data_IF_061176801353
#
_entry.id   IF_061176801353
#
_cell.length_a   1.000
_cell.length_b   1.000
_cell.length_c   1.000
_cell.angle_alpha   90.00
_cell.angle_beta   90.00
_cell.angle_gamma   90.00
#
_symmetry.space_group_name_H-M   'P 1'
#
loop_
_entity.id
_entity.type
_entity.pdbx_description
1 polymer ?
#
# COMPACT_ATOMS: atom_id res chain seq x y z
N UNK A 1 14.14 -9.42 -10.37
CA UNK A 1 13.50 -9.48 -12.13
C UNK A 1 14.12 -8.43 -12.68
N UNK A 2 14.74 -8.22 -13.93
CA UNK A 2 15.29 -7.32 -14.26
C UNK A 2 14.56 -6.61 -15.05
N UNK A 3 13.49 -5.58 -14.74
CA UNK A 3 12.44 -4.61 -15.58
C UNK A 3 12.64 -4.75 -17.28
N UNK A 4 13.92 -4.64 -17.48
CA UNK A 4 14.19 -4.04 -18.41
C UNK A 4 14.33 -5.91 -19.56
N UNK A 5 14.98 -6.71 -19.11
CA UNK A 5 14.68 -8.31 -19.23
C UNK A 5 13.32 -9.14 -19.67
N UNK A 6 12.24 -8.25 -19.05
CA UNK A 6 10.77 -8.60 -19.14
C UNK A 6 9.83 -7.73 -20.17
N UNK A 7 10.31 -6.62 -20.28
CA UNK A 7 9.78 -5.57 -21.42
C UNK A 7 10.52 -6.03 -22.47
N UNK A 8 11.81 -6.81 -22.47
CA UNK A 8 12.72 -7.52 -24.15
C UNK A 8 11.61 -8.50 -24.22
N UNK A 9 11.28 -9.63 -23.03
CA UNK A 9 10.79 -10.79 -23.84
C UNK A 9 9.31 -10.49 -24.21
N UNK A 10 8.16 -9.83 -23.99
CA UNK A 10 6.77 -9.10 -24.36
C UNK A 10 7.33 -8.74 -25.90
N UNK A 11 7.92 -7.86 -25.86
CA UNK A 11 8.52 -6.94 -27.41
C UNK A 11 8.74 -8.25 -28.41
N UNK A 12 9.53 -9.21 -27.70
CA UNK A 12 10.28 -10.53 -28.65
C UNK A 12 8.67 -11.84 -29.26
N UNK A 13 7.96 -11.34 -28.27
CA UNK A 13 6.47 -12.39 -28.14
C UNK A 13 5.49 -11.84 -29.74
N UNK A 14 5.69 -10.29 -29.49
CA UNK A 14 5.07 -9.81 -30.37
C UNK A 14 5.71 -9.70 -31.98
N UNK A 15 7.20 -9.61 -32.04
CA UNK A 15 7.82 -10.01 -33.50
C UNK A 15 8.24 -11.04 -33.57
N UNK A 16 7.98 -12.17 -32.72
CA UNK A 16 8.41 -13.69 -32.80
C UNK A 16 7.19 -14.04 -34.32
N UNK A 17 6.45 -13.58 -34.80
CA UNK A 17 5.39 -13.71 -35.23
C UNK A 17 5.54 -13.60 -37.28
N UNK A 18 6.34 -12.46 -37.11
CA UNK A 18 6.78 -12.18 -38.40
C UNK A 18 7.88 -11.94 -38.91
N UNK A 19 8.91 -12.01 -38.30
CA UNK A 19 10.67 -12.17 -38.70
C UNK A 19 11.49 -12.88 -38.24
N UNK A 20 12.27 -13.64 -38.97
CA UNK A 20 13.14 -14.26 -38.99
C UNK A 20 14.61 -13.84 -38.30
N UNK A 21 15.24 -14.63 -37.73
CA UNK A 21 16.06 -14.37 -36.82
C UNK A 21 17.51 -13.94 -37.24
N UNK A 22 17.53 -13.36 -38.13
CA UNK A 22 18.95 -12.19 -38.64
C UNK A 22 18.28 -10.66 -38.45
N UNK A 23 16.79 -10.40 -38.08
CA UNK A 23 16.57 -8.86 -38.88
C UNK A 23 16.53 -8.64 -37.03
N UNK A 24 16.30 -9.73 -36.07
CA UNK A 24 16.29 -9.71 -35.02
C UNK A 24 17.76 -8.26 -34.17
N UNK A 25 19.15 -9.03 -34.51
CA UNK A 25 20.26 -7.93 -33.90
C UNK A 25 20.45 -6.65 -34.73
N UNK A 26 19.93 -6.30 -35.40
CA UNK A 26 19.69 -4.93 -36.12
C UNK A 26 18.73 -3.93 -35.34
N UNK A 27 17.20 -4.51 -35.47
CA UNK A 27 16.23 -3.51 -34.69
C UNK A 27 16.31 -3.45 -33.41
N UNK A 28 16.92 -4.32 -32.66
CA UNK A 28 17.16 -4.59 -30.68
C UNK A 28 17.76 -2.57 -30.24
N UNK A 29 18.73 -2.77 -30.79
CA UNK A 29 18.91 -1.12 -30.74
C UNK A 29 17.95 -0.15 -30.31
N UNK A 30 16.78 -0.02 -32.13
CA UNK A 30 16.16 0.52 -31.95
C UNK A 30 15.28 0.89 -31.09
N UNK A 31 14.45 -0.38 -30.70
CA UNK A 31 13.32 -0.74 -30.30
C UNK A 31 14.01 -0.73 -28.39
N UNK A 32 15.16 -0.53 -28.32
CA UNK A 32 15.80 -0.29 -26.53
C UNK A 32 15.35 1.59 -26.34
N UNK A 33 15.92 1.96 -27.67
CA UNK A 33 15.80 3.41 -27.59
C UNK A 33 14.60 4.04 -27.27
N UNK A 34 13.49 3.44 -28.37
CA UNK A 34 11.84 3.47 -28.50
C UNK A 34 11.66 3.04 -26.96
N UNK A 35 12.10 2.27 -26.32
CA UNK A 35 11.27 2.33 -24.85
C UNK A 35 11.33 2.83 -23.78
N UNK A 36 13.41 3.36 -24.17
CA UNK A 36 13.20 4.15 -23.37
C UNK A 36 12.46 5.29 -23.35
N UNK A 37 12.88 6.10 -24.61
CA UNK A 37 12.24 7.28 -24.76
C UNK A 37 10.67 7.48 -24.66
N UNK A 38 10.10 6.21 -24.39
CA UNK A 38 8.76 6.24 -23.65
C UNK A 38 8.98 5.94 -22.32
N UNK A 39 9.31 5.37 -21.85
CA UNK A 39 9.51 5.52 -20.71
C UNK A 39 9.81 6.77 -19.92
N UNK A 40 10.71 7.71 -20.62
CA UNK A 40 10.95 9.03 -20.49
C UNK A 40 10.23 9.87 -20.37
N UNK A 41 9.04 9.74 -21.43
CA UNK A 41 7.99 10.50 -21.61
C UNK A 41 7.18 10.61 -20.96
N UNK A 42 7.01 9.34 -19.87
CA UNK A 42 5.94 8.64 -19.53
C UNK A 42 6.33 8.83 -17.78
N UNK A 43 7.66 9.43 -17.32
CA UNK A 43 8.10 9.74 -16.54
C UNK A 43 8.08 11.55 -16.20
N UNK A 44 7.86 12.13 -17.47
CA UNK A 44 7.48 13.86 -17.47
C UNK A 44 6.30 14.55 -16.93
N UNK A 45 6.34 14.94 -16.39
CA UNK A 45 5.27 15.57 -15.06
C UNK A 45 4.85 16.49 -16.21
N UNK A 46 3.65 16.86 -16.36
CA UNK A 46 2.89 17.54 -17.10
C UNK A 46 2.06 18.16 -16.30
N UNK A 47 2.05 19.34 -16.16
CA UNK A 47 1.27 20.67 -15.75
C UNK A 47 -0.32 20.92 -15.11
N UNK A 48 -1.13 20.78 -14.72
CA UNK A 48 -2.18 20.97 -14.40
C UNK A 48 -3.05 21.73 -14.23
N UNK A 49 -2.34 22.48 -12.97
CA UNK A 49 -2.45 23.50 -11.94
C UNK A 49 -1.37 24.45 -11.26
N UNK A 50 -1.23 25.48 -10.93
CA UNK A 50 -0.33 25.84 -10.15
C UNK A 50 -0.50 27.39 -9.85
N UNK A 51 -0.77 27.45 -8.65
CA UNK A 51 -1.26 28.89 -8.00
C UNK A 51 -0.60 29.22 -6.26
N UNK A 52 -0.09 30.66 -6.71
CA UNK A 52 0.21 31.17 -5.12
C UNK A 52 -0.85 31.03 -4.19
N UNK A 53 -1.01 30.06 -3.59
CA UNK A 53 -2.50 30.09 -2.91
C UNK A 53 -2.10 29.10 -1.45
N UNK A 54 -2.97 29.74 -0.21
CA UNK A 54 -2.51 28.64 0.78
C UNK A 54 -3.76 28.00 0.45
N UNK A 55 -4.01 26.36 1.19
CA UNK A 55 -5.37 25.54 1.17
C UNK A 55 -5.72 24.93 2.31
N UNK A 56 -6.55 25.40 3.11
CA UNK A 56 -6.77 24.54 4.26
C UNK A 56 -7.29 22.98 4.31
N UNK A 57 -7.74 22.64 2.65
CA UNK A 57 -8.30 20.87 2.75
C UNK A 57 -7.50 20.96 1.09
N UNK A 58 -7.60 19.33 0.63
CA UNK A 58 -7.19 18.86 -0.25
C UNK A 58 -8.36 17.76 -0.15
N UNK A 59 -9.11 18.00 -1.34
CA UNK A 59 -10.41 16.98 -2.09
C UNK A 59 -10.18 16.22 -3.39
N UNK A 60 -9.80 14.95 -3.06
CA UNK A 60 -9.46 14.11 -4.25
C UNK A 60 -10.40 13.02 -4.30
N UNK A 61 -10.51 12.98 -5.52
CA UNK A 61 -11.54 11.95 -6.27
C UNK A 61 -11.22 11.33 -7.57
N UNK A 62 -10.49 9.98 -7.80
CA UNK A 62 -9.70 9.65 -8.20
C UNK A 62 -10.01 7.78 -9.48
N UNK A 63 -10.75 7.91 -10.13
CA UNK A 63 -10.57 6.31 -11.03
C UNK A 63 -9.56 5.60 -11.46
N UNK A 64 -8.73 4.86 -10.80
CA UNK A 64 -7.56 4.00 -11.46
C UNK A 64 -6.44 4.66 -10.90
N UNK A 65 -6.16 6.07 -10.72
CA UNK A 65 -4.83 6.31 -10.92
C UNK A 65 -4.42 7.09 -9.07
N UNK A 66 -3.02 6.67 -9.19
CA UNK A 66 -2.33 6.62 -7.62
C UNK A 66 -2.20 8.07 -7.53
N UNK A 67 -1.77 8.66 -6.10
CA UNK A 67 -1.75 9.91 -5.79
C UNK A 67 -0.61 10.06 -4.75
N UNK A 68 0.42 10.82 -5.26
CA UNK A 68 1.33 11.53 -4.75
C UNK A 68 1.55 12.42 -4.34
N UNK A 69 1.32 12.89 -2.65
CA UNK A 69 1.36 14.42 -2.22
C UNK A 69 2.47 14.72 -1.59
N UNK A 70 3.28 15.57 -1.96
CA UNK A 70 4.60 16.26 -1.22
C UNK A 70 4.65 17.41 -1.18
N UNK A 71 5.58 17.91 -0.18
CA UNK A 71 5.58 19.27 0.16
C UNK A 71 6.59 20.19 -1.12
N UNK A 72 5.53 21.66 -1.41
CA UNK A 72 6.16 22.27 -2.15
C UNK A 72 7.31 23.10 -1.80
N UNK A 73 8.53 23.22 -2.54
CA UNK A 73 9.01 24.15 -2.02
C UNK A 73 9.18 25.42 -2.99
N UNK A 74 8.18 25.72 -2.98
CA UNK A 74 7.56 26.77 -3.30
C UNK A 74 6.23 27.56 -2.63
N UNK A 75 5.95 28.43 -2.95
CA UNK A 75 4.51 29.26 -1.74
C UNK A 75 3.37 28.66 -2.54
N UNK A 76 3.49 28.06 -4.06
CA UNK A 76 2.49 27.79 -4.65
C UNK A 76 2.28 26.26 -4.26
N UNK A 77 0.70 25.90 -4.55
CA UNK A 77 -0.08 24.41 -4.96
C UNK A 77 0.53 24.20 -6.45
N UNK A 78 0.57 23.36 -6.40
CA UNK A 78 1.11 22.56 -7.93
C UNK A 78 -0.20 21.29 -7.73
N UNK A 79 -0.17 21.00 -9.01
CA UNK A 79 -1.13 19.35 -9.50
C UNK A 79 -0.30 19.46 -10.94
N UNK A 80 0.59 18.28 -10.87
CA UNK A 80 0.75 17.34 -12.02
C UNK A 80 0.50 16.56 -12.35
N UNK A 81 0.53 15.57 -13.09
CA UNK A 81 0.34 13.98 -13.92
C UNK A 81 1.73 13.60 -14.67
N UNK A 82 2.17 12.19 -14.56
CA UNK A 82 2.60 11.89 -15.25
C UNK A 82 2.09 10.37 -16.04
N UNK A 83 2.37 9.50 -16.28
CA UNK A 83 2.45 8.22 -16.98
C UNK A 83 1.25 8.46 -18.60
N UNK A 84 0.62 7.58 -18.29
CA UNK A 84 -0.41 7.72 -19.83
C UNK A 84 -1.83 8.56 -19.55
N UNK A 85 -1.60 9.89 -20.35
CA UNK A 85 -2.83 10.27 -19.30
C UNK A 85 -4.30 10.87 -21.09
N UNK A 86 -3.48 10.10 -21.98
CA UNK A 86 -4.66 10.09 -23.46
C UNK A 86 -6.24 9.45 -22.76
N UNK A 87 -6.35 8.45 -21.56
CA UNK A 87 -7.61 8.03 -21.06
C UNK A 87 -8.03 8.60 -20.23
N UNK A 88 -7.56 9.31 -20.12
CA UNK A 88 -8.18 10.39 -18.09
C UNK A 88 -8.39 11.51 -18.38
N UNK A 89 -9.38 11.96 -18.20
CA UNK A 89 -9.78 13.59 -17.87
C UNK A 89 -9.35 14.17 -16.53
N UNK A 90 -9.00 15.11 -16.19
CA UNK A 90 -8.42 15.71 -15.10
C UNK A 90 -9.74 16.86 -15.16
N UNK A 91 -9.71 17.55 -13.31
CA UNK A 91 -10.32 18.79 -13.19
C UNK A 91 -9.69 19.01 -11.79
N UNK A 92 -9.04 20.56 -12.20
CA UNK A 92 -8.63 20.81 -10.84
C UNK A 92 -8.98 22.28 -10.26
N UNK A 93 -10.20 22.42 -9.32
CA UNK A 93 -11.05 23.73 -8.99
C UNK A 93 -10.58 23.83 -7.51
N UNK A 94 -10.37 25.43 -7.22
CA UNK A 94 -10.13 25.77 -6.32
C UNK A 94 -11.43 26.45 -5.64
N UNK A 95 -11.64 26.36 -4.74
CA UNK A 95 -13.38 26.97 -3.95
C UNK A 95 -13.20 27.07 -2.21
N UNK A 96 -12.93 27.93 -1.85
CA UNK A 96 -13.02 28.21 -0.55
C UNK A 96 -12.19 27.89 0.62
N UNK A 97 -11.09 27.83 -0.37
CA UNK A 97 -9.50 27.23 -0.17
C UNK A 97 -9.36 25.91 0.19
N UNK A 98 -10.57 25.11 -0.46
CA UNK A 98 -10.34 23.70 -1.03
C UNK A 98 -9.84 23.50 -2.10
N UNK A 99 -8.96 22.55 -2.27
CA UNK A 99 -8.30 22.24 -3.53
C UNK A 99 -9.24 20.96 -4.07
N UNK A 100 -9.86 21.07 -4.67
CA UNK A 100 -10.56 19.70 -5.46
C UNK A 100 -9.82 19.36 -6.75
N UNK A 101 -9.30 18.17 -6.64
CA UNK A 101 -8.55 17.48 -7.42
C UNK A 101 -9.37 16.04 -8.01
N UNK A 102 -9.84 15.64 -9.19
CA UNK A 102 -10.48 14.90 -9.92
C UNK A 102 -10.03 14.62 -10.76
N UNK A 103 -9.57 13.01 -11.14
CA UNK A 103 -9.29 12.38 -12.32
C UNK A 103 -10.15 10.71 -12.77
N UNK A 104 -10.95 10.54 -13.59
CA UNK A 104 -11.82 10.28 -14.13
C UNK A 104 -10.89 9.71 -15.68
N UNK A 105 -11.93 8.09 -15.97
CA UNK A 105 -11.27 7.63 -16.91
C UNK A 105 -12.51 7.95 -18.30
N UNK A 106 -11.64 8.28 -19.16
CA UNK A 106 -12.79 9.06 -20.74
C UNK A 106 -12.82 7.94 -20.98
N UNK A 107 -14.98 7.92 -21.53
CA UNK A 107 -15.40 6.39 -21.68
C UNK A 107 -15.30 6.51 -23.05
N UNK A 108 -14.85 7.29 -24.06
CA UNK A 108 -14.75 6.91 -25.32
C UNK A 108 -13.22 5.73 -25.78
N UNK A 109 -13.47 4.61 -24.86
CA UNK A 109 -12.09 3.25 -25.34
C UNK A 109 -12.48 2.76 -26.82
N UNK A 110 -12.93 3.16 -27.71
CA UNK A 110 -12.58 2.59 -28.94
C UNK A 110 -11.52 2.01 -29.04
N UNK A 111 -11.44 0.47 -29.02
CA UNK A 111 -10.13 0.42 -29.54
C UNK A 111 -10.00 0.49 -30.87
N UNK A 112 -8.63 1.36 -30.90
CA UNK A 112 -8.61 1.91 -32.47
C UNK A 112 -7.72 0.56 -32.91
N UNK A 113 -8.88 0.12 -34.15
CA UNK A 113 -7.82 -1.20 -34.81
C UNK A 113 -6.70 -0.59 -35.39
N UNK A 114 -5.62 -1.21 -35.06
CA UNK A 114 -4.44 -1.43 -35.02
C UNK A 114 -4.05 -1.61 -36.98
N UNK A 115 -3.74 -0.34 -37.37
CA UNK A 115 -4.02 0.09 -38.83
C UNK A 115 -1.98 -0.59 -39.69
N UNK A 116 -1.56 -0.63 -38.61
CA UNK A 116 0.09 -0.85 -38.70
C UNK A 116 0.75 -1.02 -37.81
N UNK A 117 2.06 -1.58 -38.13
CA UNK A 117 3.32 -1.99 -37.43
C UNK A 117 4.06 -1.13 -36.40
N UNK A 118 3.78 0.35 -36.45
CA UNK A 118 4.00 1.13 -35.68
C UNK A 118 2.73 1.52 -34.53
N UNK A 119 1.71 1.49 -35.00
CA UNK A 119 0.27 1.27 -33.86
C UNK A 119 0.14 0.07 -33.13
N UNK A 120 0.55 -0.69 -33.53
CA UNK A 120 0.83 -2.30 -32.83
C UNK A 120 1.93 -1.74 -31.63
N UNK A 121 3.11 -1.57 -32.14
CA UNK A 121 3.96 -1.43 -31.12
C UNK A 121 4.01 -0.54 -30.28
N UNK A 122 3.68 0.84 -30.41
CA UNK A 122 2.79 2.31 -29.73
C UNK A 122 2.14 1.32 -28.62
N UNK A 123 0.56 0.58 -29.14
CA UNK A 123 -0.03 -0.17 -27.99
C UNK A 123 0.44 -0.61 -27.33
N UNK A 124 1.25 -1.61 -27.67
CA UNK A 124 1.92 -2.51 -26.70
C UNK A 124 2.60 -2.12 -25.89
N UNK A 125 3.46 -1.09 -26.04
CA UNK A 125 4.35 -0.23 -25.45
C UNK A 125 3.60 0.41 -24.31
N UNK A 126 2.74 1.17 -24.62
CA UNK A 126 1.44 2.12 -23.97
C UNK A 126 0.88 1.13 -23.21
N UNK A 127 0.36 0.06 -23.34
CA UNK A 127 -0.21 -0.75 -22.22
C UNK A 127 0.96 -1.56 -21.50
N UNK A 128 2.04 -1.86 -21.62
CA UNK A 128 2.89 -1.97 -20.50
C UNK A 128 3.47 -0.65 -19.70
N UNK A 129 3.48 0.28 -20.18
CA UNK A 129 3.64 1.39 -19.06
C UNK A 129 2.18 2.39 -18.99
N UNK A 130 1.31 1.72 -19.45
CA UNK A 130 -0.03 2.69 -18.76
C UNK A 130 -0.81 1.90 -17.44
N UNK A 131 -0.36 0.62 -17.20
CA UNK A 131 -0.56 0.33 -15.59
C UNK A 131 0.57 0.64 -14.54
N UNK A 132 1.44 0.99 -15.01
CA UNK A 132 2.62 1.40 -13.41
C UNK A 132 2.78 3.11 -13.63
N UNK A 133 2.75 4.22 -14.62
CA UNK A 133 2.86 5.20 -14.49
C UNK A 133 1.67 6.37 -13.78
N UNK A 134 0.23 6.23 -14.11
CA UNK A 134 -0.71 6.37 -13.69
C UNK A 134 -0.96 7.19 -12.50
N UNK A 135 -0.39 8.70 -12.51
CA UNK A 135 -0.27 9.30 -10.98
C UNK A 135 -0.76 10.97 -11.24
N UNK A 136 -1.85 11.21 -10.30
CA UNK A 136 -1.54 12.76 -10.00
C UNK A 136 -0.35 12.87 -8.64
N UNK A 137 0.41 13.87 -8.98
CA UNK A 137 1.32 14.59 -8.46
C UNK A 137 1.11 15.92 -8.10
N UNK A 138 1.04 16.24 -6.33
CA UNK A 138 0.28 17.63 -5.59
C UNK A 138 0.90 17.77 -4.98
N UNK A 139 2.06 19.09 -5.38
CA UNK A 139 2.65 19.43 -4.09
C UNK A 139 1.61 20.70 -3.50
N UNK A 140 2.06 20.77 -1.85
CA UNK A 140 0.99 21.94 -1.35
C UNK A 140 2.45 22.54 -0.16
N UNK A 141 2.20 23.86 -0.33
CA UNK A 141 2.89 24.63 0.68
C UNK A 141 2.99 24.75 2.07
N UNK A 142 1.42 24.47 2.47
CA UNK A 142 1.25 24.86 3.94
C UNK A 142 0.57 23.90 4.39
N UNK A 143 -0.10 23.33 5.82
CA UNK A 143 -0.77 22.58 6.41
C UNK A 143 -2.24 22.16 6.07
N UNK A 144 -2.30 20.94 5.72
CA UNK A 144 -3.55 20.83 4.91
C UNK A 144 -4.11 19.60 5.06
N UNK A 145 -5.22 19.53 5.48
CA UNK A 145 -5.69 18.43 5.44
C UNK A 145 -6.42 17.68 4.79
N UNK A 146 -5.99 16.05 4.15
CA UNK A 146 -6.06 15.71 3.37
C UNK A 146 -7.43 14.52 3.51
N UNK A 147 -8.28 14.73 2.21
CA UNK A 147 -9.54 13.89 2.16
C UNK A 147 -9.34 13.02 0.65
N UNK A 148 -9.08 11.88 0.58
CA UNK A 148 -8.89 11.31 -1.29
C UNK A 148 -9.88 9.88 -1.02
N UNK A 149 -10.13 9.96 -1.93
CA UNK A 149 -11.17 8.88 -2.46
C UNK A 149 -10.42 8.09 -3.74
N UNK A 150 -10.83 7.20 -4.15
CA UNK A 150 -10.63 6.43 -5.14
C UNK A 150 -11.46 4.66 -5.23
N UNK A 151 -11.63 4.52 -6.82
CA UNK A 151 -11.83 2.93 -6.74
C UNK A 151 -10.98 2.21 -6.84
N UNK A 152 -9.62 2.28 -7.21
CA UNK A 152 -8.56 1.44 -7.53
C UNK A 152 -7.12 1.91 -7.46
N UNK A 153 -6.40 2.36 -5.84
CA UNK A 153 -4.97 3.25 -6.35
C UNK A 153 -4.60 3.13 -5.10
N UNK A 154 -3.20 3.25 -5.25
CA UNK A 154 -2.02 3.73 -3.63
C UNK A 154 -1.99 5.62 -3.99
N UNK A 155 -2.61 5.55 -2.17
CA UNK A 155 -2.43 7.06 -1.82
C UNK A 155 -0.60 7.81 -1.08
N UNK A 156 0.09 7.41 -1.81
CA UNK A 156 1.33 8.34 -1.38
C UNK A 156 1.33 9.78 -0.50
N UNK A 157 2.30 9.42 0.56
CA UNK A 157 2.13 10.91 1.01
C UNK A 157 3.39 11.39 1.85
N UNK A 158 4.40 12.30 1.12
CA UNK A 158 5.50 12.19 1.55
C UNK A 158 5.48 12.19 3.57
N UNK A 159 6.51 11.84 4.36
CA UNK A 159 6.01 12.87 5.68
C UNK A 159 6.12 13.92 6.29
N UNK A 160 7.22 14.67 5.56
CA UNK A 160 7.24 16.30 5.03
C UNK A 160 5.58 17.08 5.23
N UNK A 161 5.13 16.01 4.28
CA UNK A 161 3.46 17.01 4.12
C UNK A 161 3.08 17.11 5.61
N UNK A 162 2.90 18.48 5.80
CA UNK A 162 2.51 18.93 7.08
C UNK A 162 1.00 18.93 7.01
N UNK A 163 0.04 17.86 7.91
CA UNK A 163 -1.52 17.55 7.89
C UNK A 163 -1.77 17.55 9.54
N UNK A 164 -2.82 17.76 9.99
CA UNK A 164 -3.18 16.97 11.07
C UNK A 164 -3.93 15.66 11.27
N UNK A 165 -4.75 15.84 9.35
CA UNK A 165 -5.82 14.69 9.34
C UNK A 165 -4.95 13.82 8.07
N UNK A 166 -5.39 12.89 7.79
CA UNK A 166 -5.24 11.74 6.81
C UNK A 166 -6.56 11.22 6.34
N UNK A 167 -7.36 11.12 5.74
CA UNK A 167 -8.81 10.22 5.18
C UNK A 167 -8.45 9.89 3.46
N UNK A 168 -8.22 8.45 3.83
CA UNK A 168 -8.29 7.73 2.47
C UNK A 168 -9.45 7.07 2.58
N UNK A 169 -10.30 7.02 1.32
CA UNK A 169 -11.29 5.97 0.55
C UNK A 169 -11.42 5.35 -0.33
N UNK A 170 -11.38 4.18 -0.25
CA UNK A 170 -10.72 3.24 -1.65
C UNK A 170 -11.65 1.81 -1.68
N UNK A 171 -11.70 1.34 -2.52
CA UNK A 171 -12.35 0.03 -3.06
C UNK A 171 -11.46 -0.52 -3.02
N UNK A 172 -10.19 -0.91 -3.21
CA UNK A 172 -9.41 -1.41 -3.14
C UNK A 172 -7.44 -1.22 -3.85
N UNK A 173 -6.63 -1.35 -3.21
CA UNK A 173 -5.17 -0.67 -2.96
C UNK A 173 -4.07 -0.55 -1.64
N UNK A 174 -3.85 0.31 -1.50
CA UNK A 174 -2.76 0.85 -0.44
C UNK A 174 -2.41 2.17 0.23
N UNK A 175 -1.96 2.30 1.25
CA UNK A 175 -1.62 3.63 1.63
C UNK A 175 -0.21 3.24 2.05
N UNK A 176 0.77 4.51 1.86
CA UNK A 176 1.91 4.92 2.12
C UNK A 176 2.13 5.92 2.52
N UNK A 177 3.03 6.10 3.78
CA UNK A 177 3.82 7.59 4.09
C UNK A 177 4.90 7.41 3.92
N UNK A 178 5.66 7.99 3.01
CA UNK A 178 6.73 8.14 2.18
C UNK A 178 7.79 8.85 3.80
N UNK A 179 8.69 8.32 4.59
CA UNK A 179 9.34 9.07 5.73
C UNK A 179 10.44 9.12 4.55
N UNK A 180 11.24 10.09 4.07
CA UNK A 180 12.22 10.60 3.89
C UNK A 180 13.75 10.81 4.49
N UNK A 181 13.59 11.05 5.77
CA UNK A 181 13.99 11.89 6.63
C UNK A 181 14.01 10.70 7.79
N UNK A 182 15.62 10.67 8.55
CA UNK A 182 15.63 10.36 9.79
C UNK A 182 15.01 10.43 11.07
N UNK A 183 13.99 11.34 10.52
CA UNK A 183 12.84 12.07 11.48
C UNK A 183 11.88 12.31 11.44
N UNK A 184 10.46 11.70 11.76
CA UNK A 184 9.49 11.04 11.06
C UNK A 184 8.34 12.53 12.06
N UNK A 185 7.86 12.98 11.56
CA UNK A 185 7.14 14.24 11.10
C UNK A 185 5.72 13.57 12.15
N UNK A 186 4.93 14.45 13.00
CA UNK A 186 3.37 13.97 13.42
C UNK A 186 2.48 14.50 12.68
N UNK A 187 1.19 13.11 13.04
CA UNK A 187 0.07 13.29 12.08
C UNK A 187 -0.97 12.83 13.45
N UNK A 188 -2.19 13.48 14.08
CA UNK A 188 -3.03 13.71 14.48
C UNK A 188 -4.04 12.32 14.38
N UNK A 189 -4.45 12.09 13.32
CA UNK A 189 -5.12 10.87 12.76
C UNK A 189 -5.31 11.08 11.10
N UNK A 190 -4.95 9.07 10.77
CA UNK A 190 -5.09 8.14 9.44
C UNK A 190 -6.17 7.99 9.57
N UNK A 191 -7.11 7.67 8.96
CA UNK A 191 -8.57 7.19 8.65
C UNK A 191 -8.33 6.40 7.26
N UNK A 192 -8.13 5.40 6.99
CA UNK A 192 -8.13 4.38 6.21
C UNK A 192 -9.51 3.59 5.69
N UNK A 193 -10.54 3.92 4.73
CA UNK A 193 -11.29 2.86 4.73
C UNK A 193 -11.33 2.09 3.65
N UNK A 194 -11.29 0.88 3.58
CA UNK A 194 -11.27 -0.06 2.20
C UNK A 194 -12.60 -0.93 1.90
N UNK A 195 -12.90 -1.01 0.43
CA UNK A 195 -14.34 -1.68 0.47
C UNK A 195 -13.67 -3.05 0.09
N UNK A 196 -12.11 -3.53 0.27
CA UNK A 196 -11.83 -4.89 -0.59
C UNK A 196 -10.66 -5.22 0.55
N UNK A 197 -9.30 -5.57 -0.12
CA UNK A 197 -8.23 -5.25 0.59
C UNK A 197 -7.43 -4.10 0.46
N UNK A 198 -6.30 -3.88 1.75
CA UNK A 198 -5.96 -2.62 1.72
C UNK A 198 -4.10 -3.03 2.42
N UNK A 199 -3.69 -2.44 1.36
CA UNK A 199 -2.00 -2.87 1.96
C UNK A 199 -1.39 -1.18 2.49
N UNK A 200 -0.20 -1.59 3.83
CA UNK A 200 0.22 -0.86 3.92
C UNK A 200 1.55 -1.15 4.99
N UNK A 201 2.55 -0.41 4.73
CA UNK A 201 3.82 -1.30 5.80
C UNK A 201 3.31 -0.40 7.35
N UNK A 202 3.76 -0.95 7.82
CA UNK A 202 3.93 -0.24 9.60
C UNK A 202 4.43 0.82 9.97
N UNK A 203 5.89 1.01 8.90
CA UNK A 203 6.47 2.60 8.95
C UNK A 203 5.59 3.56 8.32
N UNK A 204 4.47 2.94 7.29
CA UNK A 204 3.22 4.18 6.84
C UNK A 204 2.48 4.85 8.00
N UNK A 205 3.20 4.59 9.57
CA UNK A 205 2.09 4.54 10.08
C UNK A 205 2.70 5.22 11.23
N UNK A 206 4.14 5.43 11.45
CA UNK A 206 5.21 5.81 12.16
C UNK A 206 4.36 7.48 12.54
N UNK A 207 4.78 7.59 13.62
CA UNK A 207 4.45 9.42 14.38
C UNK A 207 2.82 9.34 14.44
N UNK A 208 1.85 8.72 14.04
CA UNK A 208 0.76 9.15 13.57
C UNK A 208 0.13 8.63 15.25
N UNK A 209 -0.70 9.78 16.02
CA UNK A 209 -1.08 9.39 17.31
C UNK A 209 -2.50 8.32 17.04
N UNK A 210 -3.40 8.44 16.15
CA UNK A 210 -4.18 7.63 15.86
C UNK A 210 -4.73 6.89 14.34
N UNK A 211 -4.54 5.77 14.59
CA UNK A 211 -4.98 4.84 12.71
C UNK A 211 -5.88 4.32 13.60
N UNK A 212 -7.16 4.62 12.72
CA UNK A 212 -8.44 3.72 12.08
C UNK A 212 -8.38 3.68 11.00
N UNK A 213 -8.59 1.99 10.94
CA UNK A 213 -9.03 1.26 9.94
C UNK A 213 -10.10 0.37 9.72
N UNK A 214 -10.66 0.49 8.46
CA UNK A 214 -11.92 0.03 8.07
C UNK A 214 -11.97 -1.09 6.90
N UNK A 215 -11.76 -2.23 7.16
CA UNK A 215 -11.30 -2.62 5.53
C UNK A 215 -12.07 -4.31 5.79
N UNK A 216 -12.25 -4.60 4.54
CA UNK A 216 -12.53 -6.26 4.04
C UNK A 216 -11.62 -7.30 4.88
N UNK A 217 -10.09 -6.91 3.94
CA UNK A 217 -9.22 -7.51 4.28
C UNK A 217 -8.14 -6.32 4.83
N UNK A 218 -6.99 -6.82 5.45
CA UNK A 218 -6.03 -6.27 5.83
C UNK A 218 -4.57 -6.67 5.66
N UNK A 219 -3.61 -6.03 4.93
CA UNK A 219 -2.20 -6.53 5.20
C UNK A 219 -1.06 -5.31 5.39
N UNK A 220 -0.96 -5.41 6.93
CA UNK A 220 -0.06 -4.67 7.77
C UNK A 220 1.51 -5.64 7.95
N UNK A 221 2.39 -4.86 6.69
CA UNK A 221 4.09 -5.50 7.01
C UNK A 221 4.97 -4.68 7.04
N UNK A 222 6.29 -5.29 7.85
CA UNK A 222 7.24 -4.13 8.18
C UNK A 222 7.83 -4.87 6.65
N UNK A 223 8.45 -3.99 5.95
CA UNK A 223 9.02 -4.17 4.31
C UNK A 223 10.43 -3.83 5.02
N UNK A 224 11.33 -4.65 4.21
CA UNK A 224 13.09 -4.66 4.08
C UNK A 224 13.57 -3.43 3.80
N UNK A 225 14.40 -2.42 4.66
CA UNK A 225 13.96 -0.59 4.19
C UNK A 225 15.71 -0.42 4.06
N UNK A 226 15.31 0.92 3.22
CA UNK A 226 16.62 1.90 2.89
C UNK A 226 16.80 3.06 3.58
N UNK A 227 16.36 2.92 4.58
CA UNK A 227 16.26 4.30 5.18
C UNK A 227 16.12 4.20 6.85
N UNK A 228 17.22 4.33 8.12
CA UNK A 228 17.31 4.26 9.14
C UNK A 228 16.52 5.50 10.08
N UNK A 229 16.05 4.88 10.61
CA UNK A 229 14.91 5.47 11.85
C UNK A 229 15.64 5.63 12.83
N UNK A 230 16.35 6.85 13.50
CA UNK A 230 16.45 7.27 15.07
C UNK A 230 15.79 6.86 16.08
N UNK A 231 15.65 6.32 17.27
CA UNK A 231 14.88 5.82 18.03
C UNK A 231 13.40 6.17 17.41
N UNK A 232 13.28 4.60 16.53
CA UNK A 232 11.75 4.68 15.85
C UNK A 232 10.88 3.84 16.86
N UNK A 233 10.95 3.45 18.48
CA UNK A 233 10.17 3.31 19.20
C UNK A 233 9.49 4.73 20.03
N UNK A 234 9.67 6.09 19.77
CA UNK A 234 9.28 6.74 19.82
C UNK A 234 8.13 7.86 19.35
N UNK A 235 8.44 6.84 17.92
CA UNK A 235 7.00 7.11 17.08
C UNK A 235 6.18 6.35 16.45
N UNK A 236 6.50 4.99 17.37
CA UNK A 236 5.19 4.10 17.22
C UNK A 236 4.04 4.94 17.60
N UNK A 237 2.73 4.56 16.73
CA UNK A 237 1.46 4.94 16.86
C UNK A 237 0.83 4.68 18.59
N UNK A 238 0.33 6.20 18.98
CA UNK A 238 -0.50 6.03 20.10
C UNK A 238 -1.90 4.61 20.09
N UNK A 239 -2.74 5.06 19.17
CA UNK A 239 -3.79 4.13 18.74
C UNK A 239 -3.82 3.56 17.68
N UNK A 240 -3.49 2.09 17.57
CA UNK A 240 -4.45 1.61 16.27
C UNK A 240 -5.37 0.80 16.13
N UNK A 241 -6.69 1.11 15.59
CA UNK A 241 -7.67 0.41 15.57
C UNK A 241 -8.28 0.33 14.18
N UNK A 242 -8.60 -1.07 14.49
CA UNK A 242 -9.04 -2.00 13.13
C UNK A 242 -10.39 -2.64 13.40
N UNK A 243 -11.12 -2.35 12.42
CA UNK A 243 -12.72 -2.69 12.00
C UNK A 243 -12.72 -3.66 10.71
N UNK A 244 -13.35 -4.91 11.15
CA UNK A 244 -13.68 -5.38 9.57
C UNK A 244 -14.95 -4.28 9.05
N UNK A 245 -15.10 -4.71 7.81
CA UNK A 245 -15.84 -4.08 6.66
C UNK A 245 -16.79 -5.34 6.15
N UNK A 246 -17.61 -5.83 6.49
CA UNK A 246 -18.64 -6.45 5.55
C UNK A 246 -19.25 -5.95 4.54
N UNK A 247 -19.08 -6.18 3.37
CA UNK A 247 -19.75 -6.26 2.11
C UNK A 247 -20.37 -7.07 1.60
N UNK A 248 -21.08 -6.67 0.94
CA UNK A 248 -22.72 -7.81 0.37
C UNK A 248 -22.22 -8.89 -0.30
N UNK A 249 -20.61 -9.08 -0.36
CA UNK A 249 -20.28 -10.40 -1.19
C UNK A 249 -19.07 -10.96 -0.53
N UNK A 250 -18.99 -10.50 0.82
CA UNK A 250 -17.98 -11.11 1.65
C UNK A 250 -18.12 -12.18 1.89
N UNK A 251 -17.18 -13.32 1.38
CA UNK A 251 -17.31 -14.76 1.49
C UNK A 251 -16.21 -14.59 3.27
N UNK A 252 -16.83 -15.39 3.96
CA UNK A 252 -16.01 -15.13 6.15
C UNK A 252 -14.86 -15.79 5.24
N UNK A 253 -13.84 -15.63 4.63
CA UNK A 253 -12.60 -16.38 4.40
C UNK A 253 -11.41 -14.70 4.23
N UNK A 254 -11.97 -13.77 4.97
CA UNK A 254 -11.46 -12.11 4.96
C UNK A 254 -10.31 -12.48 5.88
N UNK A 255 -9.25 -11.87 5.85
CA UNK A 255 -7.96 -12.01 6.70
C UNK A 255 -7.08 -10.71 6.90
N UNK A 256 -7.06 -11.05 8.36
CA UNK A 256 -6.03 -9.77 8.72
C UNK A 256 -5.00 -10.18 9.04
N UNK A 257 -3.85 -9.63 8.03
CA UNK A 257 -2.17 -9.86 7.98
C UNK A 257 -1.60 -8.76 8.88
N UNK A 258 -0.84 -8.87 9.78
CA UNK A 258 -0.73 -8.18 10.39
C UNK A 258 0.79 -8.79 11.03
N UNK A 259 2.12 -8.23 10.11
CA UNK A 259 3.62 -8.69 10.49
C UNK A 259 4.03 -7.46 10.98
N UNK A 260 4.78 -7.55 12.13
CA UNK A 260 5.95 -6.27 12.43
C UNK A 260 7.23 -7.12 12.88
N UNK A 261 8.10 -6.57 12.85
CA UNK A 261 9.39 -6.16 13.70
C UNK A 261 9.60 -5.59 14.58
N UNK A 262 8.73 -4.64 15.03
CA UNK A 262 8.22 -3.56 16.06
C UNK A 262 7.00 -3.99 16.64
N UNK A 263 6.93 -3.27 17.45
CA UNK A 263 5.01 -2.76 18.13
C UNK A 263 4.47 -2.14 16.59
N UNK A 264 3.41 -2.72 16.49
CA UNK A 264 2.24 -1.47 15.79
C UNK A 264 2.01 -0.73 16.55
N UNK A 265 1.45 -0.61 17.49
CA UNK A 265 1.05 1.09 18.25
C UNK A 265 1.31 0.64 19.62
N UNK A 266 1.14 1.66 20.68
CA UNK A 266 0.83 1.21 21.85
C UNK A 266 -0.04 0.82 22.49
N UNK A 267 -1.24 0.88 21.72
CA UNK A 267 -2.29 0.80 22.47
C UNK A 267 -3.46 -0.33 20.76
N UNK A 268 -3.13 -1.43 20.57
CA UNK A 268 -3.70 -2.01 19.17
C UNK A 268 -4.94 -2.57 19.74
N UNK A 269 -5.99 -2.31 19.20
CA UNK A 269 -7.15 -2.74 18.83
C UNK A 269 -7.78 -3.76 17.69
N UNK A 270 -8.41 -4.82 17.38
CA UNK A 270 -8.63 -5.45 16.62
C UNK A 270 -10.22 -6.40 16.47
N UNK A 271 -11.26 -5.37 16.17
CA UNK A 271 -12.52 -5.79 15.87
C UNK A 271 -13.00 -6.58 14.70
N UNK A 272 -13.15 -7.45 14.45
CA UNK A 272 -12.64 -8.27 13.20
C UNK A 272 -13.77 -9.67 13.41
N UNK A 273 -15.23 -9.97 14.32
CA UNK A 273 -14.93 -11.15 14.78
C UNK A 273 -15.55 -12.05 13.26
N UNK A 274 -15.81 -12.00 12.30
CA UNK A 274 -16.25 -12.58 11.48
C UNK A 274 -14.62 -13.41 10.57
N UNK A 275 -13.65 -12.69 10.85
CA UNK A 275 -12.54 -12.87 10.23
C UNK A 275 -11.04 -13.31 10.88
N UNK A 276 -10.41 -14.09 9.77
CA UNK A 276 -9.19 -14.30 10.60
C UNK A 276 -8.38 -13.42 10.71
N UNK A 277 -7.27 -13.60 11.69
CA UNK A 277 -6.35 -12.75 12.10
C UNK A 277 -5.12 -13.56 12.58
N UNK A 278 -4.11 -12.87 11.70
CA UNK A 278 -2.66 -13.20 11.82
C UNK A 278 -1.71 -12.63 11.90
N UNK A 279 -1.26 -12.47 13.29
CA UNK A 279 -0.70 -11.52 14.26
C UNK A 279 0.98 -12.07 14.32
N UNK A 280 1.82 -11.43 13.62
CA UNK A 280 2.99 -12.23 14.13
C UNK A 280 4.05 -10.73 14.30
N UNK A 281 4.56 -10.57 15.53
CA UNK A 281 5.20 -9.35 16.43
C UNK A 281 6.07 -9.87 17.33
N UNK A 282 7.41 -8.97 17.48
CA UNK A 282 8.57 -9.58 18.03
C UNK A 282 8.49 -9.86 19.64
N UNK A 283 7.49 -11.04 19.96
CA UNK A 283 7.76 -11.15 21.46
C UNK A 283 8.51 -11.25 22.17
N UNK A 284 9.35 -11.61 21.53
CA UNK A 284 10.95 -11.92 22.35
C UNK A 284 11.47 -10.90 22.47
N UNK A 285 10.75 -9.72 22.08
CA UNK A 285 11.51 -8.14 22.45
C UNK A 285 11.49 -7.34 22.79
N UNK A 286 9.87 -7.21 22.76
CA UNK A 286 8.64 -5.96 23.64
C UNK A 286 7.77 -6.67 24.56
N UNK A 287 7.54 -6.36 25.68
CA UNK A 287 6.17 -6.60 26.41
C UNK A 287 5.07 -6.20 25.91
N UNK A 288 4.69 -7.64 25.83
CA UNK A 288 3.00 -7.73 25.42
C UNK A 288 1.89 -7.79 26.28
N UNK A 289 1.29 -6.99 26.39
CA UNK A 289 -0.35 -7.09 27.61
C UNK A 289 -0.90 -7.62 26.45
N UNK A 290 -1.91 -8.46 26.67
CA UNK A 290 -3.25 -8.75 25.63
C UNK A 290 -4.44 -9.03 26.52
N UNK A 291 -5.37 -8.77 25.55
CA UNK A 291 -6.91 -9.34 25.79
C UNK A 291 -7.42 -9.92 24.58
N UNK A 292 -6.92 -11.41 24.05
CA UNK A 292 -7.63 -11.78 23.08
C UNK A 292 -8.60 -12.77 23.21
N UNK A 293 -9.62 -12.33 22.48
CA UNK A 293 -10.39 -13.82 22.55
C UNK A 293 -11.06 -14.36 20.68
N UNK A 294 -10.75 -15.39 20.61
CA UNK A 294 -11.19 -16.01 19.00
C UNK A 294 -12.60 -16.80 19.71
N UNK A 295 -12.83 -16.60 18.10
CA UNK A 295 -14.65 -18.22 18.00
C UNK A 295 -14.27 -19.34 18.11
N UNK A 296 -12.81 -19.50 17.12
CA UNK A 296 -12.27 -20.72 17.28
C UNK A 296 -10.42 -20.81 17.86
N UNK A 297 -10.34 -21.89 17.78
CA UNK A 297 -8.97 -22.17 18.60
C UNK A 297 -7.76 -21.23 17.84
N UNK A 298 -7.28 -20.74 18.78
CA UNK A 298 -6.08 -20.05 18.31
C UNK A 298 -4.29 -21.19 17.94
N UNK A 299 -4.35 -20.39 16.72
CA UNK A 299 -3.41 -21.58 16.31
C UNK A 299 -1.60 -20.71 16.18
N UNK A 300 -0.61 -21.59 16.71
CA UNK A 300 0.43 -21.16 16.58
C UNK A 300 0.88 -20.99 15.38
N UNK A 301 1.63 -19.89 15.20
CA UNK A 301 2.40 -19.73 13.76
C UNK A 301 3.50 -20.65 13.76
N UNK A 302 3.20 -21.71 12.25
CA UNK A 302 4.00 -22.36 11.90
C UNK A 302 5.08 -21.73 10.68
N UNK A 303 6.11 -22.00 11.08
CA UNK A 303 7.02 -21.34 9.92
C UNK A 303 7.80 -22.08 9.40
N UNK A 304 6.93 -23.41 9.55
CA UNK A 304 7.76 -24.53 8.75
C UNK A 304 7.32 -24.67 7.35
N UNK A 305 7.05 -23.60 6.39
CA UNK A 305 7.69 -23.57 5.14
C UNK A 305 9.02 -23.51 4.43
N UNK A 306 9.71 -24.65 5.29
CA UNK A 306 10.61 -25.28 4.25
C UNK A 306 9.70 -25.76 3.45
N UNK A 307 9.49 -25.12 1.93
CA UNK A 307 9.17 -25.73 0.86
C UNK A 307 10.27 -26.52 -0.10
N UNK A 308 10.64 -27.47 0.82
CA UNK A 308 11.95 -28.76 0.04
C UNK A 308 10.58 -29.48 -1.04
N UNK A 309 10.76 -28.90 -2.35
CA UNK A 309 10.18 -29.39 -3.34
C UNK A 309 11.06 -30.80 -3.66
N UNK A 310 11.17 -32.11 -2.89
CA UNK A 310 11.93 -33.37 -3.41
C UNK A 310 12.04 -33.89 -2.14
N UNK A 311 10.75 -34.63 -1.69
CA UNK A 311 10.18 -35.80 -1.40
C UNK A 311 9.52 -36.39 -1.17
N UNK A 312 8.20 -37.30 -1.65
CA UNK A 312 6.93 -37.68 -1.38
C UNK A 312 7.52 -38.93 -0.54
N UNK A 313 8.52 -38.82 0.83
CA UNK A 313 7.92 -39.62 1.79
C UNK A 313 6.96 -39.15 2.93
N UNK A 314 5.82 -39.80 2.81
CA UNK A 314 4.53 -39.62 4.37
C UNK A 314 5.62 -40.90 5.21
N UNK A 315 6.04 -40.75 6.14
CA UNK A 315 6.30 -41.04 7.76
C UNK A 315 6.96 -40.42 8.51
N UNK A 316 6.71 -39.32 9.07
CA UNK A 316 7.35 -38.83 10.04
C UNK A 316 6.59 -37.43 10.54
N UNK A 317 4.94 -37.40 11.45
CA UNK A 317 4.61 -36.51 11.75
C UNK A 317 5.20 -36.72 13.71
N UNK A 318 5.87 -36.09 13.84
CA UNK A 318 6.14 -35.45 15.25
C UNK A 318 4.78 -34.72 15.24
N UNK A 319 4.54 -35.20 16.52
CA UNK A 319 3.22 -34.01 16.39
C UNK A 319 3.62 -32.61 17.11
N UNK A 320 3.71 -31.90 16.26
CA UNK A 320 4.12 -30.31 16.69
C UNK A 320 2.85 -29.73 17.35
N UNK A 321 3.50 -30.04 19.04
CA UNK A 321 2.34 -29.44 19.54
C UNK A 321 2.27 -28.10 19.50
N UNK A 322 1.17 -27.57 19.21
CA UNK A 322 0.63 -26.29 19.03
C UNK A 322 0.44 -25.70 20.29
N UNK A 323 1.11 -24.69 20.78
CA UNK A 323 1.41 -24.22 22.12
C UNK A 323 -0.03 -23.44 22.50
N UNK A 324 -0.99 -23.44 21.62
CA UNK A 324 -2.19 -22.97 22.27
C UNK A 324 -3.55 -23.86 21.83
N UNK A 325 -3.04 -25.18 21.34
CA UNK A 325 -4.11 -26.18 21.54
C UNK A 325 -5.56 -25.85 22.09
N UNK A 326 -6.72 -26.01 22.18
CA UNK A 326 -7.80 -25.23 22.59
C UNK A 326 -8.33 -23.88 23.31
N UNK A 327 -7.07 -23.32 22.76
CA UNK A 327 -6.64 -21.99 23.77
C UNK A 327 -7.98 -20.96 23.01
N UNK A 328 -8.75 -20.05 23.44
CA UNK A 328 -9.71 -19.49 22.46
C UNK A 328 -9.64 -18.05 23.20
N UNK A 329 -9.28 -17.92 24.49
CA UNK A 329 -9.01 -16.75 24.86
C UNK A 329 -7.09 -16.77 25.70
N UNK A 330 -6.81 -15.21 25.31
CA UNK A 330 -5.47 -14.93 26.40
C UNK A 330 -5.56 -13.80 27.00
N UNK A 331 -5.36 -13.93 27.98
CA UNK A 331 -5.51 -12.15 29.16
C UNK A 331 -3.84 -12.64 29.52
N UNK A 332 -3.40 -11.17 29.43
CA UNK A 332 -1.99 -10.83 30.60
C UNK A 332 -0.68 -11.00 29.68
N UNK A 333 0.26 -11.00 30.37
CA UNK A 333 1.62 -11.32 29.19
C UNK A 333 1.69 -12.18 28.38
N UNK A 334 2.04 -11.71 27.12
CA UNK A 334 1.99 -12.69 26.10
C UNK A 334 2.98 -13.91 26.44
N UNK A 335 4.85 -13.13 26.82
CA UNK A 335 6.03 -13.75 27.13
C UNK A 335 6.37 -12.85 28.99
N UNK A 336 6.07 -14.15 29.95
CA UNK A 336 6.66 -13.88 30.80
C UNK A 336 7.88 -13.31 31.18
N UNK A 337 9.03 -13.67 30.23
CA UNK A 337 9.83 -13.74 30.73
C UNK A 337 10.61 -12.03 30.31
N UNK A 338 9.79 -11.22 30.09
CA UNK A 338 9.70 -9.85 29.42
C UNK A 338 9.33 -9.19 30.58
N UNK A 339 8.75 -9.38 32.26
CA UNK A 339 7.21 -9.06 32.57
C UNK A 339 8.59 -7.89 33.38
N UNK A 340 9.67 -7.65 33.49
CA UNK A 340 10.50 -6.77 34.44
C UNK A 340 11.28 -5.44 33.43
N UNK A 341 10.65 -5.92 32.01
CA UNK A 341 10.47 -4.72 30.98
C UNK A 341 9.24 -3.34 31.79
N UNK A 342 10.33 -2.10 31.63
CA UNK A 342 9.24 -1.09 32.14
C UNK A 342 8.14 -0.67 31.15
N UNK A 343 8.43 -0.49 29.51
CA UNK A 343 7.94 -0.14 28.69
C UNK A 343 6.83 -1.77 28.42
N UNK A 344 5.45 -1.34 28.23
CA UNK A 344 4.58 -2.31 27.92
C UNK A 344 3.59 -1.62 26.93
N UNK A 345 3.26 -2.50 26.11
CA UNK A 345 2.38 -2.25 25.16
C UNK A 345 0.76 -3.49 25.08
N UNK A 346 0.22 -2.46 24.81
CA UNK A 346 -1.25 -3.29 25.01
C UNK A 346 -2.10 -3.77 23.59
N UNK A 347 -2.70 -5.13 23.63
CA UNK A 347 -3.36 -5.82 22.54
C UNK A 347 -4.71 -6.18 23.07
N UNK A 348 -5.62 -6.00 21.95
CA UNK A 348 -6.55 -6.23 22.24
C UNK A 348 -7.25 -6.87 21.08
N UNK A 349 -7.75 -7.65 20.91
CA UNK A 349 -8.08 -8.69 19.36
C UNK A 349 -9.44 -9.88 20.19
N UNK A 350 -10.34 -9.52 19.17
CA UNK A 350 -12.10 -9.87 18.84
C UNK A 350 -11.93 -10.80 17.58
N UNK A 351 -12.15 -11.69 17.14
CA UNK A 351 -11.48 -12.48 15.93
C UNK A 351 -12.47 -13.88 15.60
N UNK A 352 -12.83 -14.48 14.77
CA UNK A 352 -13.30 -15.57 14.29
C UNK A 352 -12.37 -16.50 14.66
N UNK A 353 -11.10 -16.67 14.13
CA UNK A 353 -9.77 -17.50 14.31
C UNK A 353 -8.73 -16.45 14.56
N UNK A 354 -7.61 -16.87 14.93
CA UNK A 354 -6.28 -16.34 15.25
C UNK A 354 -4.86 -17.16 15.19
N UNK A 355 -4.00 -16.63 14.12
CA UNK A 355 -3.00 -17.36 14.13
C UNK A 355 -1.71 -16.48 15.09
N UNK A 356 -1.36 -16.67 15.96
CA UNK A 356 -0.19 -16.27 16.64
C UNK A 356 1.38 -16.84 16.91
#
# INVERSE_FOLDING_TARGET
MNKKLAIFAAVLLVIGIIGTTWSGILVMPSLINFGLEKEAEFKKENKLYQEKVNIDKLDISVDNINVTIKKSSSEDVRVTTRGNNEFYKYNVTLKDKTLVVKGERKYENKIKKIKNFDQLLNTSINSMFSHDYREIIIYVPNNVDINASSTSSYLFVYDNVASNTITYKTSYGGFSRAITENKVNRLENLNLISNSNLHLSTKSILGVKNVNIESESLDISSENEDVFINNIEEYIPENVNIKEKIGRNSNYESEFYLYSNMPIAKFLDIEVPNSKVRLDIPVNKYKFNCDIKSKEAIEEFNNDEEYDNDSYDYEHSEEHSNKYRNTREIKGLLNKNLSNLEKEYTIKINSNSLEL
#
